data_IF_954297151672
#
_entry.id   IF_954297151672
#
_cell.length_a   1.000
_cell.length_b   1.000
_cell.length_c   1.000
_cell.angle_alpha   90.00
_cell.angle_beta   90.00
_cell.angle_gamma   90.00
#
_symmetry.space_group_name_H-M   'P 1'
#
loop_
_entity.id
_entity.type
_entity.pdbx_description
1 polymer ?
#
# COMPACT_ATOMS: atom_id res chain seq x y z
N UNK A 1 -21.42 -26.96 13.95
CA UNK A 1 -21.28 -26.96 12.77
C UNK A 1 -20.13 -26.20 11.90
N UNK A 2 -19.07 -26.89 11.33
CA UNK A 2 -17.58 -26.00 10.46
C UNK A 2 -18.05 -25.01 10.06
N UNK A 3 -17.84 -23.72 10.66
CA UNK A 3 -18.15 -22.36 9.41
C UNK A 3 -17.00 -22.21 8.26
N UNK A 4 -17.32 -21.88 7.16
CA UNK A 4 -15.63 -21.33 6.24
C UNK A 4 -15.22 -20.17 6.63
N UNK A 5 -14.37 -19.86 6.20
CA UNK A 5 -14.10 -18.09 5.81
C UNK A 5 -14.92 -17.51 4.75
N UNK A 6 -15.15 -18.15 4.11
CA UNK A 6 -16.36 -17.06 3.27
C UNK A 6 -17.60 -17.21 3.80
N UNK A 7 -18.07 -17.69 4.73
CA UNK A 7 -19.52 -17.86 5.64
C UNK A 7 -19.08 -16.29 7.01
N UNK A 8 -17.91 -17.43 7.76
CA UNK A 8 -17.70 -16.20 8.66
C UNK A 8 -17.45 -14.67 8.05
N UNK A 9 -16.20 -14.35 7.30
CA UNK A 9 -16.27 -12.76 6.38
C UNK A 9 -17.48 -12.12 5.84
N UNK A 10 -18.99 -12.90 5.82
CA UNK A 10 -19.82 -12.32 5.31
C UNK A 10 -20.51 -11.51 7.25
N UNK A 11 -20.43 -11.87 8.03
CA UNK A 11 -20.64 -11.18 9.13
C UNK A 11 -19.69 -10.86 9.89
N UNK A 12 -18.67 -10.71 9.39
CA UNK A 12 -17.26 -10.16 9.73
C UNK A 12 -16.67 -8.78 9.73
N UNK A 13 -16.82 -8.11 10.53
CA UNK A 13 -15.60 -6.48 10.75
C UNK A 13 -14.54 -7.15 9.63
N UNK A 14 -13.88 -8.23 10.15
CA UNK A 14 -12.31 -8.29 9.43
C UNK A 14 -12.86 -8.68 7.50
N UNK A 15 -12.12 -8.23 6.90
CA UNK A 15 -12.16 -8.34 5.75
C UNK A 15 -11.79 -9.65 5.09
N UNK A 16 -12.69 -10.10 4.20
CA UNK A 16 -12.17 -11.56 3.48
C UNK A 16 -10.85 -11.74 3.39
N UNK A 17 -10.38 -10.75 3.06
CA UNK A 17 -8.38 -10.80 2.61
C UNK A 17 -7.98 -11.20 3.56
N UNK A 18 -8.16 -10.18 4.85
CA UNK A 18 -7.50 -10.80 5.78
C UNK A 18 -7.03 -12.39 6.35
N UNK A 19 -8.48 -13.15 6.16
CA UNK A 19 -9.24 -14.15 6.81
C UNK A 19 -8.10 -15.64 5.69
N UNK A 20 -8.12 -14.86 4.44
CA UNK A 20 -7.31 -16.08 3.85
C UNK A 20 -5.87 -15.45 3.38
N UNK A 21 -5.69 -14.17 4.26
CA UNK A 21 -4.35 -14.33 4.38
C UNK A 21 -3.64 -15.17 5.78
N UNK A 22 -4.30 -14.61 6.71
CA UNK A 22 -4.15 -15.77 8.24
C UNK A 22 -4.35 -17.42 7.78
N UNK A 23 -5.00 -17.78 6.98
CA UNK A 23 -4.90 -19.57 6.25
C UNK A 23 -3.71 -19.44 5.45
N UNK A 24 -3.30 -18.90 4.68
CA UNK A 24 -2.48 -19.18 4.15
C UNK A 24 -1.30 -18.90 4.85
N UNK A 25 -0.79 -18.47 5.64
CA UNK A 25 0.29 -18.19 6.38
C UNK A 25 -0.10 -19.19 7.74
N UNK A 26 -1.13 -20.84 7.57
CA UNK A 26 -1.29 -21.17 8.54
C UNK A 26 -1.72 -21.70 9.89
N UNK A 27 -2.28 -19.83 10.28
CA UNK A 27 -2.94 -19.15 11.64
C UNK A 27 -4.23 -19.85 11.61
N UNK A 28 -5.26 -19.82 10.74
CA UNK A 28 -6.50 -20.52 10.67
C UNK A 28 -6.42 -21.69 9.86
N UNK A 29 -7.67 -22.11 10.34
CA UNK A 29 -7.85 -22.91 9.33
C UNK A 29 -9.40 -22.59 8.61
N UNK A 30 -9.26 -23.77 7.07
CA UNK A 30 -10.61 -23.14 6.18
C UNK A 30 -11.24 -24.53 6.40
N UNK A 31 -12.07 -25.01 6.67
CA UNK A 31 -12.86 -24.95 7.68
C UNK A 31 -12.55 -23.94 8.86
N UNK A 32 -13.51 -23.29 9.62
CA UNK A 32 -12.62 -22.59 10.95
C UNK A 32 -12.85 -23.86 11.98
N UNK A 33 -11.68 -23.96 12.55
CA UNK A 33 -11.72 -24.52 14.40
C UNK A 33 -12.00 -23.77 15.43
N UNK A 34 -12.75 -24.38 16.17
CA UNK A 34 -13.29 -23.93 17.71
C UNK A 34 -12.45 -22.72 18.09
N UNK A 35 -11.39 -23.04 17.95
CA UNK A 35 -10.14 -21.79 18.51
C UNK A 35 -9.46 -21.06 17.67
N UNK A 36 -9.88 -21.07 16.16
CA UNK A 36 -9.92 -20.31 15.34
C UNK A 36 -11.05 -18.97 15.41
N UNK A 37 -12.19 -19.50 15.88
CA UNK A 37 -13.54 -19.13 16.47
C UNK A 37 -13.06 -17.88 16.96
N UNK A 38 -12.48 -18.62 18.27
CA UNK A 38 -11.92 -17.55 19.60
C UNK A 38 -11.30 -16.75 19.35
N UNK A 39 -10.22 -17.03 18.59
CA UNK A 39 -9.04 -15.93 18.06
C UNK A 39 -9.64 -14.51 17.33
N UNK A 40 -10.48 -15.55 16.41
CA UNK A 40 -11.28 -14.45 15.56
C UNK A 40 -12.46 -13.33 15.62
N UNK A 41 -13.16 -13.78 17.43
CA UNK A 41 -14.01 -12.71 17.95
C UNK A 41 -12.76 -12.09 19.12
N UNK A 42 -12.21 -12.35 18.99
CA UNK A 42 -11.38 -11.47 19.92
C UNK A 42 -10.75 -10.67 18.71
N UNK A 43 -9.75 -11.02 17.68
CA UNK A 43 -10.10 -10.01 16.83
C UNK A 43 -10.21 -8.95 16.25
N UNK A 44 -11.97 -9.19 15.95
CA UNK A 44 -13.20 -8.27 15.90
C UNK A 44 -13.30 -7.40 16.60
N UNK A 45 -13.21 -7.68 17.72
CA UNK A 45 -13.50 -6.53 19.22
C UNK A 45 -12.06 -5.72 18.85
N UNK A 46 -11.24 -6.11 18.21
CA UNK A 46 -9.85 -5.01 18.38
C UNK A 46 -9.55 -4.14 17.20
N UNK A 47 -10.32 -5.25 16.10
CA UNK A 47 -10.12 -4.45 14.37
C UNK A 47 -10.19 -3.02 14.62
N UNK A 48 -9.52 -2.60 14.08
CA UNK A 48 -9.46 -1.06 13.42
C UNK A 48 -9.20 0.05 14.76
N UNK A 49 -9.77 -0.65 15.89
CA UNK A 49 -9.35 0.41 17.08
C UNK A 49 -8.01 1.29 17.32
N UNK A 50 -8.07 2.40 17.19
CA UNK A 50 -6.77 3.80 17.14
C UNK A 50 -5.53 3.32 18.81
N UNK A 51 -5.84 2.67 19.19
CA UNK A 51 -5.05 2.86 20.36
C UNK A 51 -3.79 1.39 20.25
N UNK A 52 -4.53 -0.12 19.72
CA UNK A 52 -4.30 -1.25 18.94
C UNK A 52 -3.42 -0.83 17.93
N UNK A 53 -3.87 -0.21 17.17
CA UNK A 53 -3.13 0.47 15.65
C UNK A 53 -2.03 0.92 15.54
N UNK A 54 -1.92 2.35 16.72
CA UNK A 54 -0.79 3.10 17.15
C UNK A 54 0.25 2.09 17.49
N UNK A 55 -0.13 1.36 18.58
CA UNK A 55 0.84 0.45 19.42
C UNK A 55 1.81 -0.76 18.25
N UNK A 56 1.18 -0.93 17.33
CA UNK A 56 1.37 -1.93 16.43
C UNK A 56 2.06 -1.22 15.56
N UNK A 57 1.99 0.58 14.85
CA UNK A 57 2.73 0.77 14.26
C UNK A 57 4.05 1.66 14.93
N UNK A 58 4.32 1.39 16.41
CA UNK A 58 5.11 2.30 16.84
C UNK A 58 6.70 1.24 16.92
N UNK A 59 6.10 -0.02 16.50
CA UNK A 59 7.50 -1.31 16.16
C UNK A 59 7.78 -0.69 14.58
N UNK A 60 7.88 -0.46 14.06
CA UNK A 60 8.49 0.18 12.59
C UNK A 60 8.83 1.42 12.77
N UNK A 61 10.29 1.98 11.85
CA UNK A 61 10.62 3.18 12.08
C UNK A 61 10.17 4.49 11.67
N UNK A 62 9.68 5.38 11.92
CA UNK A 62 9.03 6.51 11.13
C UNK A 62 8.96 6.32 9.58
N UNK A 63 10.20 6.12 8.81
CA UNK A 63 10.24 6.11 7.69
C UNK A 63 9.01 5.41 6.95
N UNK A 64 8.74 3.72 7.50
CA UNK A 64 8.32 2.67 7.06
C UNK A 64 6.47 2.87 7.58
N UNK A 65 6.06 3.85 8.87
CA UNK A 65 4.95 4.04 9.32
C UNK A 65 4.57 5.05 8.19
N UNK A 66 5.04 5.95 7.46
CA UNK A 66 4.40 6.84 6.62
C UNK A 66 4.48 6.57 5.33
N UNK A 67 5.45 5.38 4.88
CA UNK A 67 5.28 4.66 3.78
C UNK A 67 4.15 3.62 3.49
N UNK A 68 3.72 3.08 4.43
CA UNK A 68 2.54 1.94 5.20
C UNK A 68 1.41 2.62 5.22
N UNK A 69 1.16 4.20 5.91
CA UNK A 69 -0.25 4.67 5.83
C UNK A 69 -0.57 5.35 4.29
N UNK A 70 0.73 6.02 3.60
CA UNK A 70 0.34 6.56 2.17
C UNK A 70 0.00 5.22 1.21
N UNK A 71 0.65 4.25 1.68
CA UNK A 71 -0.24 2.82 0.37
C UNK A 71 -1.33 1.81 1.33
N UNK A 72 -1.69 2.00 2.26
CA UNK A 72 -2.39 1.51 2.92
C UNK A 72 -3.91 0.80 1.97
N UNK A 73 -3.93 1.77 1.18
CA UNK A 73 -5.72 1.56 0.58
C UNK A 73 -4.88 0.57 -1.00
N UNK A 74 -3.48 0.58 -1.45
CA UNK A 74 -3.05 -0.38 -2.15
C UNK A 74 -3.15 -1.86 -2.26
N UNK A 75 -3.92 -2.58 -3.05
CA UNK A 75 -4.16 -3.96 -2.12
C UNK A 75 -3.08 -5.05 -2.86
N UNK A 76 -2.70 -4.57 -3.96
CA UNK A 76 -1.73 -5.68 -4.33
C UNK A 76 -0.45 -4.85 -4.34
N UNK A 77 0.87 -5.93 -4.10
CA UNK A 77 2.23 -5.73 -4.04
C UNK A 77 2.69 -4.70 -5.10
N UNK A 78 2.30 -4.92 -6.57
CA UNK A 78 2.49 -4.45 -7.68
C UNK A 78 1.95 -2.60 -7.74
N UNK A 79 0.60 -2.46 -7.12
CA UNK A 79 0.46 -1.13 -7.07
C UNK A 79 1.51 -0.33 -5.67
N UNK A 80 1.38 -1.09 -4.42
CA UNK A 80 2.70 -0.25 -3.66
C UNK A 80 3.77 0.08 -4.50
N UNK A 81 4.12 -0.96 -5.48
CA UNK A 81 5.22 -0.72 -6.01
C UNK A 81 5.46 0.02 -7.18
N UNK A 82 4.82 0.47 -8.00
CA UNK A 82 4.12 1.78 -8.87
C UNK A 82 4.29 3.01 -8.32
N UNK A 83 3.28 3.11 -6.73
CA UNK A 83 2.93 4.40 -5.79
C UNK A 83 4.27 4.77 -5.35
N UNK A 84 5.73 3.71 -4.86
CA UNK A 84 6.62 3.85 -4.78
C UNK A 84 7.80 3.96 -5.86
N UNK A 85 7.68 3.86 -6.98
CA UNK A 85 8.47 4.28 -8.62
C UNK A 85 8.00 5.83 -8.80
N UNK A 86 7.21 6.05 -8.88
CA UNK A 86 6.50 7.54 -9.41
C UNK A 86 7.00 8.37 -8.03
N UNK A 87 6.84 8.31 -7.22
CA UNK A 87 6.74 8.94 -6.05
C UNK A 87 8.43 9.38 -6.11
N UNK A 88 9.42 8.20 -5.99
CA UNK A 88 10.80 8.05 -6.16
C UNK A 88 11.66 8.46 -7.15
N UNK A 89 10.35 9.00 -8.49
CA UNK A 89 11.34 9.69 -9.78
C UNK A 89 11.95 11.02 -9.48
N UNK A 90 13.45 10.86 -10.40
CA UNK A 90 14.23 11.57 -10.05
C UNK A 90 13.39 13.43 -10.44
N UNK A 91 13.86 14.45 -9.75
CA UNK A 91 14.00 15.52 -10.06
C UNK A 91 14.13 15.91 -11.62
N UNK A 92 12.92 16.64 -12.50
CA UNK A 92 13.40 17.18 -14.35
C UNK A 92 13.24 16.25 -14.53
N UNK A 93 13.77 14.44 -14.29
CA UNK A 93 13.39 13.63 -15.28
C UNK A 93 12.20 13.29 -15.39
N UNK A 94 11.32 12.63 -17.06
CA UNK A 94 10.21 12.17 -17.02
C UNK A 94 10.47 10.47 -16.96
N UNK A 95 9.68 10.24 -15.80
CA UNK A 95 9.11 8.59 -16.21
C UNK A 95 8.07 8.46 -16.45
N UNK A 96 8.40 7.50 -18.23
CA UNK A 96 7.25 7.51 -18.96
C UNK A 96 6.45 5.84 -18.36
N UNK A 97 5.17 6.08 -18.78
CA UNK A 97 4.18 5.28 -17.89
C UNK A 97 4.40 3.91 -18.22
N UNK A 98 4.90 3.48 -20.43
CA UNK A 98 5.12 2.38 -21.00
C UNK A 98 6.55 1.75 -20.24
N UNK A 99 7.72 2.54 -19.72
CA UNK A 99 8.51 1.76 -18.61
C UNK A 99 8.13 0.97 -17.58
N UNK A 100 6.65 2.27 -16.68
CA UNK A 100 6.74 0.98 -15.50
C UNK A 100 5.68 0.35 -15.64
N UNK A 101 4.98 0.23 -17.14
CA UNK A 101 4.41 -0.93 -17.15
C UNK A 101 5.01 -2.72 -17.11
N UNK A 102 6.21 -2.60 -18.06
CA UNK A 102 7.23 -3.30 -18.27
C UNK A 102 7.77 -3.91 -17.29
N UNK A 103 8.10 -2.91 -16.15
CA UNK A 103 9.19 -2.84 -15.14
C UNK A 103 8.08 -3.82 -14.40
N UNK A 104 7.14 -3.61 -14.01
CA UNK A 104 5.52 -4.07 -13.33
C UNK A 104 5.43 -5.43 -13.53
N UNK A 105 5.54 -5.76 -15.14
CA UNK A 105 5.22 -7.12 -15.54
C UNK A 105 5.96 -8.16 -15.20
N UNK A 106 7.57 -7.37 -15.83
CA UNK A 106 8.64 -8.69 -15.68
C UNK A 106 9.13 -8.92 -13.98
N UNK A 107 8.76 -7.59 -13.26
CA UNK A 107 9.11 -7.98 -11.61
C UNK A 107 8.02 -8.66 -11.17
N UNK A 108 6.44 -9.10 -11.76
CA UNK A 108 5.40 -9.74 -10.60
C UNK A 108 5.25 -10.57 -11.95
N UNK A 109 5.49 -10.79 -12.89
CA UNK A 109 5.28 -12.23 -13.43
C UNK A 109 4.00 -11.78 -14.14
N UNK A 110 3.34 -10.91 -14.81
CA UNK A 110 2.04 -11.06 -15.28
C UNK A 110 1.85 -9.65 -16.12
N UNK A 111 0.77 -9.90 -17.23
CA UNK A 111 0.63 -8.84 -17.84
C UNK A 111 -0.65 -7.70 -17.31
N UNK A 112 -0.48 -6.59 -17.61
CA UNK A 112 -1.42 -5.74 -17.03
C UNK A 112 -2.67 -5.66 -18.33
N UNK A 113 -3.73 -5.49 -17.51
CA UNK A 113 -4.98 -5.62 -18.53
C UNK A 113 -5.32 -4.28 -18.03
N UNK A 114 -5.95 -3.93 -19.61
CA UNK A 114 -6.49 -2.20 -19.19
C UNK A 114 -7.35 -1.58 -17.84
N UNK A 115 -8.41 -2.35 -17.30
CA UNK A 115 -8.19 -2.08 -15.64
C UNK A 115 -7.25 -1.62 -15.04
N UNK A 116 -5.97 -2.21 -14.64
CA UNK A 116 -5.30 -2.04 -14.21
C UNK A 116 -4.32 -1.82 -14.93
N UNK A 117 -4.06 -1.21 -15.86
CA UNK A 117 -3.81 0.04 -16.86
C UNK A 117 -4.02 1.38 -15.69
N UNK A 118 -5.59 1.43 -15.94
CA UNK A 118 -5.90 2.70 -15.59
C UNK A 118 -5.93 2.73 -13.86
N UNK A 119 -5.77 1.82 -13.26
CA UNK A 119 -5.25 2.15 -11.80
C UNK A 119 -4.12 2.54 -11.65
N UNK A 120 -3.06 2.19 -12.35
CA UNK A 120 -1.83 2.62 -12.90
C UNK A 120 -1.51 4.06 -12.47
N UNK A 121 -2.30 4.49 -13.85
CA UNK A 121 -2.70 6.28 -14.09
C UNK A 121 -3.34 6.76 -12.48
N UNK A 122 -4.15 6.16 -11.93
CA UNK A 122 -4.54 6.62 -10.82
C UNK A 122 -3.51 6.81 -9.81
N UNK A 123 -2.76 6.12 -9.46
CA UNK A 123 -1.36 5.98 -8.89
C UNK A 123 -0.47 6.74 -9.12
N UNK A 124 -0.43 7.14 -10.46
CA UNK A 124 0.74 8.05 -10.21
C UNK A 124 0.35 9.52 -10.23
N UNK A 125 -1.27 9.96 -10.52
CA UNK A 125 -1.60 11.00 -10.37
C UNK A 125 -1.41 11.05 -8.48
N UNK A 126 -1.73 10.11 -7.96
CA UNK A 126 -1.70 10.12 -6.08
C UNK A 126 -0.31 10.42 -5.40
N UNK A 127 0.58 9.65 -6.38
CA UNK A 127 2.11 9.71 -6.11
C UNK A 127 2.62 11.36 -6.44
N UNK A 128 2.21 11.97 -7.46
CA UNK A 128 2.55 13.17 -7.54
C UNK A 128 2.22 14.28 -6.80
N UNK A 129 0.59 14.13 -6.69
CA UNK A 129 0.39 15.35 -5.31
C UNK A 129 1.07 14.62 -4.35
N UNK A 130 1.21 13.91 -3.95
CA UNK A 130 2.25 13.30 -2.26
C UNK A 130 3.26 14.03 -2.43
N UNK A 131 4.13 13.73 -3.55
CA UNK A 131 5.22 14.27 -4.31
C UNK A 131 5.24 16.16 -3.95
N UNK A 132 4.23 16.40 -4.45
CA UNK A 132 4.46 18.42 -4.58
C UNK A 132 3.49 18.57 -3.13
N UNK A 133 2.90 17.84 -1.83
CA UNK A 133 2.65 18.42 -0.90
C UNK A 133 3.63 18.20 -0.02
N UNK A 134 4.71 17.65 -0.10
CA UNK A 134 5.64 16.72 0.91
C UNK A 134 6.80 18.36 0.24
N UNK A 135 6.71 18.62 -0.87
CA UNK A 135 7.99 19.61 -1.16
C UNK A 135 6.79 21.21 -0.51
N UNK A 136 7.61 21.48 0.86
CA UNK A 136 7.90 22.66 1.39
C UNK A 136 7.93 23.88 0.28
N UNK A 137 6.99 24.85 -0.07
CA UNK A 137 7.41 26.17 -0.77
C UNK A 137 8.85 26.63 -0.47
N UNK A 138 9.08 26.98 0.78
CA UNK A 138 10.49 27.61 1.80
C UNK A 138 11.64 26.21 1.59
N UNK A 139 11.75 25.50 0.45
CA UNK A 139 13.34 24.65 0.52
C UNK A 139 13.30 25.00 -1.23
N UNK A 140 12.21 25.42 -1.76
CA UNK A 140 12.65 25.57 -3.47
C UNK A 140 13.55 27.69 -3.48
N UNK A 141 13.01 27.74 -2.61
CA UNK A 141 13.19 29.40 -2.47
C UNK A 141 15.14 29.55 -1.61
N UNK A 142 15.38 27.85 -1.23
CA UNK A 142 16.84 28.11 -0.69
C UNK A 142 17.69 27.52 -1.78
N UNK A 143 17.37 27.37 -3.24
CA UNK A 143 17.99 27.41 -4.23
C UNK A 143 18.90 28.50 -4.43
N UNK A 144 20.33 28.25 -4.29
CA UNK A 144 20.90 29.86 -4.42
C UNK A 144 21.01 29.84 -6.05
N UNK A 145 20.36 30.82 -6.86
CA UNK A 145 20.47 31.07 -8.02
C UNK A 145 22.12 31.06 -8.55
N UNK A 146 22.12 29.56 -9.47
CA UNK A 146 23.52 29.68 -10.10
C UNK A 146 23.75 31.37 -10.98
N UNK A 147 24.74 32.05 -10.55
CA UNK A 147 25.39 33.06 -11.17
C UNK A 147 25.13 32.69 -12.69
N UNK A 148 24.33 33.51 -13.83
CA UNK A 148 24.11 34.04 -14.93
C UNK A 148 25.41 33.89 -15.35
N UNK A 149 26.75 33.45 -15.77
CA UNK A 149 27.91 33.63 -16.17
C UNK A 149 27.71 34.34 -17.46
N UNK A 150 27.43 35.51 -18.06
CA UNK A 150 27.49 36.35 -19.24
C UNK A 150 29.20 35.90 -19.62
N UNK A 151 29.32 35.30 -20.91
CA UNK A 151 29.74 36.23 -22.02
C UNK A 151 29.86 34.86 -23.14
#
# INVERSE_FOLDING_TARGET
>A
MNVTITEYAAASLIPKRILRYLHREGIIQDPLRPDDHIGLQFLEKIWGRKEVLRAQLTKLAMKARLSFIRTADFSTKWERYAYSRFRNQEPGKKLAMQLVIEEIETTFFFRLNKPQINRLYKIRNRAQVARHRGRNPAEVERQPLLPSANK
#
